data_IF_515960952779
#
_entry.id   IF_515960952779
#
_cell.length_a   1.000
_cell.length_b   1.000
_cell.length_c   1.000
_cell.angle_alpha   90.00
_cell.angle_beta   90.00
_cell.angle_gamma   90.00
#
_symmetry.space_group_name_H-M   'P 1'
#
loop_
_entity.id
_entity.type
_entity.pdbx_description
1 polymer ?
#
# COMPACT_ATOMS: atom_id res chain seq x y z
N UNK A 1 -2.29 11.41 10.13
CA UNK A 1 -3.35 12.56 10.36
C UNK A 1 -4.47 11.88 11.10
N UNK A 2 -4.22 11.29 11.86
CA UNK A 2 -5.48 10.63 13.24
C UNK A 2 -5.46 12.45 13.77
N UNK A 3 -6.36 13.73 13.85
CA UNK A 3 -7.09 14.20 14.82
C UNK A 3 -7.58 13.92 16.18
N UNK A 4 -8.20 12.75 16.17
CA UNK A 4 -8.77 12.37 17.75
C UNK A 4 -9.22 11.11 17.59
N UNK A 5 -8.87 9.97 18.94
CA UNK A 5 -9.99 8.95 18.81
C UNK A 5 -11.19 9.15 20.26
N UNK A 6 -11.14 10.15 20.79
CA UNK A 6 -11.96 10.93 21.68
C UNK A 6 -13.19 11.18 21.15
N UNK A 7 -13.90 10.02 21.11
CA UNK A 7 -15.72 10.74 20.80
C UNK A 7 -16.06 11.98 20.85
N UNK A 8 -15.69 12.62 22.23
CA UNK A 8 -15.78 13.63 22.93
C UNK A 8 -15.88 14.88 22.32
N UNK A 9 -14.33 14.87 21.12
CA UNK A 9 -14.10 15.69 20.36
C UNK A 9 -14.56 15.59 18.78
N UNK A 10 -15.44 14.16 18.83
CA UNK A 10 -16.25 14.42 17.32
C UNK A 10 -17.38 15.22 17.48
N UNK A 11 -18.09 15.50 16.30
CA UNK A 11 -19.65 15.63 16.20
C UNK A 11 -20.41 14.70 16.71
N UNK A 12 -21.74 15.63 17.41
CA UNK A 12 -22.41 14.87 18.04
C UNK A 12 -23.18 13.78 17.76
N UNK A 13 -23.45 13.20 16.31
CA UNK A 13 -23.94 11.93 16.20
C UNK A 13 -22.83 10.77 16.96
N UNK A 14 -21.34 11.10 17.41
CA UNK A 14 -20.33 9.88 17.38
C UNK A 14 -20.10 9.66 18.86
N UNK A 15 -20.84 10.81 19.39
CA UNK A 15 -20.27 11.07 20.94
C UNK A 15 -21.65 10.12 21.84
N UNK A 16 -22.28 8.96 21.01
CA UNK A 16 -22.66 7.38 22.13
C UNK A 16 -21.89 6.22 21.96
N UNK A 17 -21.78 5.54 23.19
CA UNK A 17 -21.57 4.87 23.46
C UNK A 17 -20.89 3.72 22.56
N UNK A 18 -22.25 3.31 21.43
CA UNK A 18 -21.39 2.53 20.79
C UNK A 18 -20.03 2.97 19.91
N UNK A 19 -19.89 4.43 19.65
CA UNK A 19 -18.60 4.84 18.80
C UNK A 19 -17.53 4.23 19.60
N UNK A 20 -17.35 4.75 21.07
CA UNK A 20 -16.43 4.76 21.69
C UNK A 20 -15.11 3.63 21.63
N UNK A 21 -13.97 4.11 21.33
CA UNK A 21 -13.39 2.95 21.18
C UNK A 21 -12.97 2.19 19.22
N UNK A 22 -14.04 2.62 19.09
CA UNK A 22 -14.38 2.20 17.77
C UNK A 22 -14.31 3.32 16.22
N UNK A 23 -14.40 4.39 16.61
CA UNK A 23 -14.05 5.62 15.77
C UNK A 23 -12.75 6.62 16.04
N UNK A 24 -12.49 6.85 14.99
CA UNK A 24 -11.25 7.40 14.70
C UNK A 24 -11.69 9.11 13.65
N UNK A 25 -11.21 10.13 14.01
CA UNK A 25 -11.49 11.45 13.58
C UNK A 25 -10.39 11.90 12.64
N UNK A 26 -10.48 11.86 10.80
CA UNK A 26 -8.90 11.97 11.00
C UNK A 26 -9.46 13.60 9.63
N UNK A 27 -7.58 13.93 9.26
CA UNK A 27 -7.67 15.02 8.82
C UNK A 27 -8.83 14.33 7.01
N UNK A 28 -9.79 15.62 6.36
CA UNK A 28 -9.89 15.08 5.01
C UNK A 28 -8.70 15.22 4.00
N UNK A 29 -8.87 14.47 3.26
CA UNK A 29 -7.81 14.60 2.07
C UNK A 29 -8.40 14.52 1.00
N UNK A 30 -8.03 14.45 0.13
CA UNK A 30 -8.39 14.32 -2.01
C UNK A 30 -7.18 13.06 -2.24
N UNK A 31 -7.98 11.97 -2.24
CA UNK A 31 -7.75 10.95 -1.90
C UNK A 31 -6.67 10.58 -3.83
N UNK A 32 -5.47 9.91 -3.93
CA UNK A 32 -5.13 9.89 -5.24
C UNK A 32 -5.67 8.45 -5.63
N UNK A 33 -6.10 8.12 -6.72
CA UNK A 33 -6.45 6.94 -7.50
C UNK A 33 -5.54 6.34 -7.69
N UNK A 34 -4.43 5.43 -6.87
CA UNK A 34 -3.52 4.79 -7.21
C UNK A 34 -3.42 3.87 -6.17
N UNK A 35 -3.31 2.74 -5.81
CA UNK A 35 -3.28 1.77 -4.77
C UNK A 35 -1.95 1.44 -4.91
N UNK A 36 -1.17 1.97 -3.98
CA UNK A 36 0.68 1.93 -3.64
C UNK A 36 0.87 0.22 -2.87
N UNK A 37 0.57 -0.43 -3.65
CA UNK A 37 1.18 -2.05 -3.31
C UNK A 37 3.21 -2.35 -3.60
N UNK A 38 3.49 -2.51 -2.03
CA UNK A 38 4.91 -2.92 -2.14
C UNK A 38 4.74 -4.45 -1.37
N UNK A 39 6.03 -5.07 -2.46
CA UNK A 39 6.04 -6.75 -2.22
C UNK A 39 7.26 -6.84 -1.61
N UNK A 40 8.05 -7.07 -0.79
CA UNK A 40 9.02 -7.78 -0.10
C UNK A 40 9.64 -9.57 -0.88
N UNK A 41 8.33 -9.95 -0.64
CA UNK A 41 8.36 -11.22 -1.04
C UNK A 41 7.27 -11.58 -2.20
N UNK A 42 7.65 -12.99 -2.91
CA UNK A 42 6.79 -12.99 -3.97
C UNK A 42 5.37 -13.96 -3.44
N UNK A 43 4.24 -13.19 -3.65
CA UNK A 43 2.85 -14.32 -3.12
C UNK A 43 2.22 -13.72 -4.04
N UNK A 44 0.96 -14.19 -3.79
CA UNK A 44 -0.39 -13.70 -4.22
C UNK A 44 -0.51 -13.91 -5.63
N UNK A 45 -1.15 -12.15 -6.08
CA UNK A 45 -1.59 -11.94 -7.98
C UNK A 45 -0.08 -11.62 -8.00
N UNK A 46 1.31 -11.28 -7.18
CA UNK A 46 2.37 -11.04 -7.86
C UNK A 46 3.14 -12.45 -8.30
N UNK A 47 2.97 -13.85 -7.55
CA UNK A 47 3.34 -14.97 -8.06
C UNK A 47 2.65 -15.64 -9.34
N UNK A 48 1.39 -15.37 -9.26
CA UNK A 48 0.62 -14.95 -10.59
C UNK A 48 1.14 -14.73 -11.68
N UNK A 49 1.47 -13.40 -11.56
CA UNK A 49 2.15 -12.55 -12.42
C UNK A 49 3.26 -12.83 -12.68
N UNK A 50 4.57 -13.73 -12.04
CA UNK A 50 5.62 -13.85 -12.43
C UNK A 50 5.55 -14.83 -12.99
N UNK A 51 4.86 -15.92 -12.30
CA UNK A 51 4.53 -17.42 -13.25
C UNK A 51 4.54 -17.46 -15.03
N UNK A 52 3.32 -16.39 -15.00
CA UNK A 52 3.02 -16.34 -16.41
C UNK A 52 3.83 -15.65 -17.01
N UNK A 53 4.96 -14.53 -16.67
CA UNK A 53 5.42 -13.69 -17.54
C UNK A 53 6.81 -13.32 -17.24
N UNK A 54 7.38 -13.97 -16.38
CA UNK A 54 8.58 -13.31 -15.17
C UNK A 54 8.38 -12.13 -14.55
N UNK A 55 7.59 -11.44 -14.83
CA UNK A 55 7.53 -10.07 -14.64
C UNK A 55 5.69 -9.74 -13.52
N UNK A 56 6.51 -8.28 -12.92
CA UNK A 56 5.31 -8.14 -12.07
C UNK A 56 5.35 -6.60 -12.50
N UNK A 57 4.10 -6.02 -12.88
CA UNK A 57 4.06 -4.55 -12.99
C UNK A 57 5.15 -4.45 -13.76
N UNK A 58 5.24 -4.48 -15.31
CA UNK A 58 6.08 -4.63 -16.11
C UNK A 58 8.17 -4.86 -15.60
N UNK A 59 8.10 -5.00 -13.81
CA UNK A 59 9.23 -5.74 -13.57
C UNK A 59 9.68 -6.64 -13.77
N UNK A 60 10.94 -6.77 -14.25
CA UNK A 60 11.68 -8.29 -14.27
C UNK A 60 11.85 -8.93 -13.41
N UNK A 61 11.66 -9.73 -12.57
CA UNK A 61 12.27 -10.58 -11.78
C UNK A 61 13.72 -11.17 -11.99
N UNK A 62 14.06 -12.17 -11.11
CA UNK A 62 15.16 -13.05 -11.13
C UNK A 62 14.21 -14.28 -11.36
N UNK A 63 14.87 -15.21 -12.17
CA UNK A 63 14.47 -16.58 -12.87
C UNK A 63 14.46 -17.71 -11.45
N UNK A 64 13.55 -18.36 -11.70
CA UNK A 64 13.82 -19.95 -10.88
C UNK A 64 13.34 -19.19 -9.33
N UNK A 65 12.49 -18.09 -8.88
CA UNK A 65 12.49 -17.88 -7.80
C UNK A 65 11.14 -18.81 -7.37
N UNK A 66 10.56 -19.26 -6.06
CA UNK A 66 9.72 -20.20 -5.58
C UNK A 66 8.84 -19.13 -4.92
N UNK A 67 7.34 -19.73 -4.50
CA UNK A 67 6.49 -19.02 -4.11
C UNK A 67 7.11 -18.80 -2.68
N UNK A 68 6.44 -17.47 -1.96
CA UNK A 68 6.80 -17.00 -0.65
C UNK A 68 8.27 -16.65 -0.35
N UNK A 69 9.05 -16.69 -1.29
CA UNK A 69 10.20 -16.09 -1.84
C UNK A 69 10.31 -15.08 -1.25
N UNK A 70 11.68 -14.19 -0.62
CA UNK A 70 12.21 -13.12 -0.47
C UNK A 70 12.72 -12.49 -1.59
N UNK A 71 12.51 -11.02 -2.04
CA UNK A 71 12.94 -10.40 -3.10
C UNK A 71 14.27 -10.05 -2.76
N UNK A 72 15.00 -9.81 -3.50
CA UNK A 72 16.56 -9.13 -3.81
C UNK A 72 16.05 -8.31 -3.00
N UNK A 73 14.84 -6.73 -3.65
CA UNK A 73 14.93 -5.75 -3.27
C UNK A 73 13.38 -5.88 -2.76
N UNK A 74 12.45 -4.87 -1.82
CA UNK A 74 11.04 -4.68 -2.47
C UNK A 74 10.53 -3.95 -3.92
N UNK A 75 9.52 -4.61 -4.22
CA UNK A 75 9.19 -3.86 -5.71
C UNK A 75 8.18 -3.09 -5.52
N UNK A 76 7.88 -2.17 -6.50
CA UNK A 76 6.27 -1.10 -6.44
C UNK A 76 5.48 -1.32 -7.44
N UNK A 77 4.60 -1.84 -7.13
CA UNK A 77 3.62 -2.84 -7.66
C UNK A 77 2.34 -2.28 -7.77
N UNK A 78 2.21 -0.75 -8.05
CA UNK A 78 0.77 -0.01 -8.05
C UNK A 78 -0.30 -1.05 -8.81
N UNK A 79 -1.81 -0.63 -7.87
CA UNK A 79 -2.43 -0.39 -8.87
C UNK A 79 -3.87 0.34 -9.47
N UNK A 80 -4.56 0.66 -9.89
CA UNK A 80 -5.75 1.74 -10.40
C UNK A 80 -6.96 1.25 -9.13
N UNK A 81 -7.08 2.26 -8.55
CA UNK A 81 -8.39 2.02 -7.65
C UNK A 81 -9.45 2.03 -8.50
N UNK A 82 -10.41 0.80 -8.80
CA UNK A 82 -11.61 0.67 -9.81
C UNK A 82 -12.52 1.36 -9.30
N UNK A 83 -13.41 1.84 -9.98
CA UNK A 83 -14.97 2.54 -9.33
C UNK A 83 -15.55 0.92 -8.69
N UNK A 84 -16.79 1.27 -8.01
CA UNK A 84 -17.76 0.25 -7.44
C UNK A 84 -17.93 -0.77 -8.40
N UNK A 85 -17.59 -1.93 -8.62
CA UNK A 85 -18.10 -3.25 -9.86
C UNK A 85 -17.10 -3.76 -10.66
N UNK A 86 -15.95 -3.05 -10.57
CA UNK A 86 -14.85 -3.06 -11.26
C UNK A 86 -13.52 -3.48 -10.60
N UNK A 87 -12.75 -4.09 -11.28
CA UNK A 87 -11.71 -5.03 -10.64
C UNK A 87 -10.62 -4.02 -10.39
N UNK A 88 -9.73 -4.16 -9.51
CA UNK A 88 -8.12 -3.17 -9.20
C UNK A 88 -7.64 -3.50 -10.65
N UNK A 89 -6.87 -2.68 -11.53
CA UNK A 89 -6.09 -2.91 -12.35
C UNK A 89 -4.44 -3.32 -12.29
N UNK A 90 -3.64 -3.82 -12.12
CA UNK A 90 -2.16 -3.75 -12.10
C UNK A 90 -1.45 -2.65 -12.95
N UNK A 91 -0.83 -2.02 -12.59
CA UNK A 91 -0.30 -1.02 -13.51
C UNK A 91 0.99 -0.47 -13.22
N UNK A 92 1.91 -0.12 -14.20
CA UNK A 92 3.40 -0.39 -14.50
C UNK A 92 3.51 1.41 -13.57
N UNK A 93 4.70 1.80 -12.68
CA UNK A 93 5.02 2.92 -12.52
C UNK A 93 4.78 3.99 -14.04
N UNK A 94 5.59 3.54 -14.60
CA UNK A 94 4.52 4.65 -16.16
C UNK A 94 3.26 4.87 -15.89
N UNK A 95 2.74 4.26 -16.07
CA UNK A 95 1.30 3.94 -16.09
C UNK A 95 0.89 4.69 -15.14
N UNK A 96 1.09 4.86 -13.66
CA UNK A 96 0.61 5.32 -12.81
C UNK A 96 0.85 6.94 -12.76
N UNK A 97 2.02 7.48 -13.35
CA UNK A 97 2.27 8.58 -13.98
C UNK A 97 1.07 9.37 -14.84
N UNK A 98 0.92 8.69 -16.05
CA UNK A 98 -0.50 8.61 -16.68
C UNK A 98 -1.85 9.00 -16.05
N UNK A 99 -1.58 8.14 -15.51
CA UNK A 99 -3.01 8.20 -14.55
C UNK A 99 -3.19 9.43 -13.52
N UNK A 100 -2.27 9.92 -13.44
CA UNK A 100 -1.98 10.96 -12.14
C UNK A 100 -1.66 12.40 -13.14
N UNK A 101 -1.01 12.34 -14.19
CA UNK A 101 -1.25 12.99 -15.19
C UNK A 101 -2.11 14.12 -15.95
N UNK A 102 -3.57 12.96 -15.73
CA UNK A 102 -4.80 13.00 -16.79
C UNK A 102 -5.51 14.40 -15.39
N UNK A 103 -5.25 13.95 -14.11
CA UNK A 103 -5.88 14.39 -13.10
C UNK A 103 -5.28 15.43 -12.14
N UNK A 104 -3.96 15.72 -12.35
CA UNK A 104 -3.57 16.54 -12.02
C UNK A 104 -2.66 17.52 -13.11
N UNK A 105 -2.72 17.88 -14.09
CA UNK A 105 -1.54 18.35 -15.45
C UNK A 105 -0.75 19.20 -14.68
N UNK A 106 1.16 18.34 -15.16
CA UNK A 106 2.04 19.16 -14.91
C UNK A 106 2.74 17.96 -13.64
N UNK A 107 1.95 17.20 -12.88
CA UNK A 107 2.28 17.13 -11.21
C UNK A 107 1.85 15.47 -11.45
N UNK A 108 1.96 14.73 -12.43
CA UNK A 108 1.56 13.34 -12.66
C UNK A 108 2.82 12.32 -12.17
N UNK A 109 4.53 13.22 -12.95
CA UNK A 109 5.81 12.33 -12.60
C UNK A 109 5.96 12.39 -10.70
N UNK A 110 5.54 13.73 -10.50
CA UNK A 110 6.27 14.42 -9.19
C UNK A 110 5.28 13.03 -8.31
N UNK A 111 4.08 13.61 -7.90
CA UNK A 111 3.21 12.58 -7.32
C UNK A 111 3.47 11.08 -7.20
N UNK A 112 3.72 10.66 -8.41
CA UNK A 112 4.48 8.86 -8.89
C UNK A 112 5.08 8.77 -8.17
N UNK A 113 6.70 9.69 -8.66
CA UNK A 113 7.76 9.46 -7.66
C UNK A 113 7.29 9.31 -6.24
N UNK A 114 6.40 10.57 -5.68
CA UNK A 114 6.61 10.65 -4.14
C UNK A 114 5.57 8.98 -3.29
N UNK A 115 4.64 9.19 -4.32
CA UNK A 115 4.04 7.11 -3.93
C UNK A 115 4.97 6.28 -4.00
N UNK A 116 5.85 6.12 -4.85
CA UNK A 116 6.72 4.85 -4.76
C UNK A 116 7.94 5.04 -3.94
N UNK A 117 8.39 6.28 -3.62
CA UNK A 117 9.32 6.65 -2.71
C UNK A 117 8.89 6.42 -1.14
N UNK A 118 7.52 7.03 -0.78
CA UNK A 118 7.43 6.68 0.40
C UNK A 118 6.55 5.44 0.52
N UNK A 119 6.46 4.93 0.19
CA UNK A 119 5.53 3.19 -0.16
C UNK A 119 6.87 2.44 0.09
N UNK A 120 8.32 2.42 -0.24
CA UNK A 120 9.22 1.37 -0.14
C UNK A 120 9.85 1.87 1.34
N UNK A 121 9.95 3.48 1.19
CA UNK A 121 10.81 3.73 2.40
C UNK A 121 9.66 3.51 4.23
N UNK A 122 8.42 3.40 3.48
CA UNK A 122 8.06 2.81 4.78
C UNK A 122 7.67 1.65 5.43
N UNK A 123 7.85 1.02 4.04
CA UNK A 123 7.56 -0.26 4.36
C UNK A 123 8.85 -0.94 4.58
N UNK A 124 10.53 -0.62 4.24
CA UNK A 124 11.32 -0.94 4.79
C UNK A 124 11.37 -0.93 6.32
N UNK A 125 11.07 0.46 6.46
CA UNK A 125 11.49 0.78 7.78
C UNK A 125 10.39 -0.15 8.88
N UNK A 126 9.38 -0.21 8.06
CA UNK A 126 7.96 -1.21 9.50
C UNK A 126 8.17 -2.90 8.95
N UNK A 127 8.88 -3.27 7.67
CA UNK A 127 9.22 -4.28 7.83
C UNK A 127 10.50 -4.66 8.34
N UNK A 128 11.69 -3.70 8.67
CA UNK A 128 12.76 -4.29 9.81
C UNK A 128 12.50 -4.61 11.39
N UNK A 129 11.16 -3.62 11.71
CA UNK A 129 11.00 -3.30 12.77
C UNK A 129 10.03 -4.75 13.23
N UNK A 130 9.16 -4.91 12.57
CA UNK A 130 8.27 -6.56 12.60
C UNK A 130 8.70 -7.69 12.56
N UNK A 131 10.52 -8.06 11.70
CA UNK A 131 11.42 -9.12 12.09
C UNK A 131 11.94 -8.78 12.84
N UNK A 132 12.30 -7.36 13.43
CA UNK A 132 13.14 -7.91 14.61
C UNK A 132 12.10 -8.20 15.93
N UNK A 133 10.91 -8.24 15.99
CA UNK A 133 9.55 -8.99 16.65
C UNK A 133 9.51 -10.32 16.14
N UNK A 134 9.39 -11.06 15.22
CA UNK A 134 9.47 -12.45 14.86
C UNK A 134 8.43 -12.35 14.18
N UNK A 135 8.26 -11.20 12.95
CA UNK A 135 6.73 -11.11 12.02
C UNK A 135 7.57 -10.79 10.61
N UNK A 136 7.08 -11.45 10.32
CA UNK A 136 7.56 -10.91 8.58
C UNK A 136 6.27 -10.44 7.82
N UNK A 137 6.45 -9.16 7.28
CA UNK A 137 5.57 -8.81 6.62
C UNK A 137 5.96 -8.44 5.08
N UNK A 138 4.56 -9.67 4.42
CA UNK A 138 5.41 -10.00 3.19
C UNK A 138 5.12 -8.83 1.76
N UNK A 139 3.79 -8.23 2.00
CA UNK A 139 3.74 -7.34 1.08
C UNK A 139 2.55 -6.51 1.57
N UNK A 140 2.16 -5.02 1.57
CA UNK A 140 1.40 -4.64 1.92
C UNK A 140 0.72 -2.99 0.99
N UNK A 141 -0.34 -2.72 1.54
CA UNK A 141 -1.06 -1.63 0.63
C UNK A 141 -1.05 -0.61 1.32
N UNK A 142 -0.46 0.92 0.96
CA UNK A 142 -1.01 2.15 1.42
C UNK A 142 -1.73 2.85 0.38
N UNK A 143 -2.58 3.77 0.97
CA UNK A 143 -3.35 4.92 -0.11
C UNK A 143 -2.43 6.16 0.23
N UNK A 144 -2.93 7.12 -0.23
CA UNK A 144 -2.38 8.77 -0.17
C UNK A 144 -3.26 9.49 -0.41
N UNK A 145 -3.34 10.37 -0.27
CA UNK A 145 -4.28 12.06 -0.71
C UNK A 145 -3.59 13.05 -0.53
N UNK A 146 -3.92 14.17 -1.29
CA UNK A 146 -3.52 15.42 -0.78
C UNK A 146 -4.30 16.19 0.03
N UNK A 147 -2.93 17.13 0.96
CA UNK A 147 -3.82 17.87 1.79
C UNK A 147 -4.28 19.37 1.13
N UNK A 148 -4.56 20.45 1.69
CA UNK A 148 -5.28 21.77 0.98
C UNK A 148 -3.84 22.62 0.62
N UNK A 149 -2.97 22.12 0.50
CA UNK A 149 -1.55 22.60 -0.24
C UNK A 149 -1.31 21.43 -1.15
N UNK A 150 -1.57 20.73 -1.26
CA UNK A 150 -1.04 19.72 -2.45
C UNK A 150 -0.05 18.74 -2.07
N UNK A 151 0.27 18.65 -0.70
CA UNK A 151 1.21 17.91 -0.28
C UNK A 151 0.74 16.68 -0.09
N UNK A 152 1.23 15.14 -0.40
CA UNK A 152 1.42 14.01 -0.48
C UNK A 152 1.11 13.28 0.96
N UNK A 153 0.36 13.12 1.41
CA UNK A 153 -0.47 12.06 2.97
C UNK A 153 -0.41 11.00 2.81
N UNK A 154 -0.03 10.47 3.46
CA UNK A 154 -0.56 8.92 3.84
C UNK A 154 -1.39 8.91 4.56
N UNK A 155 -2.74 8.31 3.69
CA UNK A 155 -4.26 8.02 4.27
C UNK A 155 -4.88 6.73 4.65
N UNK A 156 -6.01 6.48 4.47
CA UNK A 156 -6.43 5.17 4.76
C UNK A 156 -5.81 4.28 6.13
N UNK A 157 -5.87 3.01 5.75
CA UNK A 157 -5.11 1.95 6.56
C UNK A 157 -4.19 1.42 6.30
N UNK A 158 -3.36 1.61 7.12
CA UNK A 158 -1.54 0.90 7.20
C UNK A 158 -1.29 0.18 7.99
N UNK A 159 -0.77 -0.88 7.44
CA UNK A 159 -0.16 -2.55 7.78
C UNK A 159 -1.55 -3.10 8.90
N UNK A 160 -2.29 -3.05 8.40
CA UNK A 160 -3.81 -4.04 9.10
C UNK A 160 -3.63 -5.13 8.53
N UNK A 161 -4.50 -6.30 9.20
CA UNK A 161 -4.44 -7.72 8.20
C UNK A 161 -5.30 -7.72 6.86
N UNK A 162 -5.88 -6.53 6.76
CA UNK A 162 -6.56 -6.22 5.63
C UNK A 162 -5.81 -5.57 4.02
N UNK A 163 -5.03 -4.81 4.71
CA UNK A 163 -4.17 -4.39 3.76
C UNK A 163 -2.75 -4.98 3.56
N UNK A 164 -2.69 -6.03 4.31
CA UNK A 164 -1.12 -6.51 4.79
C UNK A 164 -1.15 -8.36 4.38
N UNK A 165 0.03 -9.07 4.12
CA UNK A 165 0.29 -10.08 4.53
C UNK A 165 1.67 -10.54 5.37
N UNK A 166 0.63 -11.19 6.62
CA UNK A 166 2.40 -11.31 7.81
C UNK A 166 1.97 -12.88 8.23
N UNK A 167 3.57 -13.01 7.77
CA UNK A 167 3.66 -14.41 8.46
C UNK A 167 4.38 -14.52 9.98
N UNK A 168 4.66 -15.71 10.62
CA UNK A 168 5.64 -15.62 11.68
C UNK A 168 7.12 -15.94 11.17
N UNK A 169 8.17 -15.38 11.37
CA UNK A 169 9.21 -15.45 11.30
C UNK A 169 10.03 -17.10 11.63
N UNK A 170 8.95 -17.72 12.27
CA UNK A 170 9.86 -18.74 13.02
C UNK A 170 8.92 -20.12 11.93
N UNK A 171 9.61 -21.13 11.39
CA UNK A 171 9.17 -21.81 10.59
C UNK A 171 8.90 -21.15 9.59
N UNK A 172 9.29 -19.97 8.98
CA UNK A 172 9.42 -19.82 7.53
C UNK A 172 9.78 -20.32 6.87
N UNK A 173 9.55 -20.58 5.50
CA UNK A 173 10.40 -21.70 3.98
C UNK A 173 9.62 -21.10 3.10
N UNK A 174 10.48 -20.82 1.79
CA UNK A 174 9.94 -20.51 0.19
C UNK A 174 9.89 -21.30 -0.11
N UNK A 175 8.34 -21.42 -1.09
CA UNK A 175 7.76 -22.26 -1.45
C UNK A 175 6.87 -23.02 -0.98
N UNK A 176 5.95 -22.46 0.07
CA UNK A 176 4.81 -22.95 0.73
C UNK A 176 3.79 -21.82 0.94
#
# INVERSE_FOLDING_TARGET
>A
HMLSVDVKEMPEFFRQPQYEGRSMMCRKLTMLPVECIVRGYITGSGWASYQKTGKVCGIQLPEGLKESEKLPEPIYTPSTKAEIGDHDENISYEQSIDVLEKLFPGKGEEYATKLRDYTIALYKKCAEYALSRGIIIADTKFEFGLDEEGNVILGDEMLTPDSSRFWPLEGYEAGH
#
